data_IF_094897737199
#
_entry.id   IF_094897737199
#
_cell.length_a   1.000
_cell.length_b   1.000
_cell.length_c   1.000
_cell.angle_alpha   90.00
_cell.angle_beta   90.00
_cell.angle_gamma   90.00
#
_symmetry.space_group_name_H-M   'P 1'
#
loop_
_entity.id
_entity.type
_entity.pdbx_description
1 polymer ?
#
# COMPACT_ATOMS: atom_id res chain seq x y z
N UNK A 1 12.67 -8.88 -2.93
CA UNK A 1 12.48 -9.93 -1.59
C UNK A 1 10.73 -9.75 -2.15
N UNK A 2 10.16 -10.64 -1.37
CA UNK A 2 8.74 -10.71 -1.22
C UNK A 2 8.22 -10.95 0.10
N UNK A 3 7.28 -10.11 0.56
CA UNK A 3 6.95 -10.16 2.05
C UNK A 3 5.66 -11.13 1.90
N UNK A 4 5.31 -11.40 3.30
CA UNK A 4 4.70 -12.09 3.86
C UNK A 4 3.07 -11.57 3.19
N UNK A 5 2.44 -13.08 3.40
CA UNK A 5 0.63 -12.36 3.21
C UNK A 5 0.17 -11.66 4.44
N UNK A 6 -0.29 -10.51 4.06
CA UNK A 6 -1.10 -9.65 5.20
C UNK A 6 -2.79 -9.72 5.04
N UNK A 7 -3.32 -9.40 6.13
CA UNK A 7 -4.66 -9.97 6.59
C UNK A 7 -5.59 -8.53 6.53
N UNK A 8 -6.53 -7.78 5.90
CA UNK A 8 -6.53 -6.77 6.17
C UNK A 8 -7.93 -6.25 7.10
N UNK A 9 -8.45 -7.64 7.97
CA UNK A 9 -9.21 -7.52 9.07
C UNK A 9 -10.75 -7.09 8.30
N UNK A 10 -11.80 -6.71 9.05
CA UNK A 10 -12.66 -6.41 8.55
C UNK A 10 -13.11 -4.88 8.38
N UNK A 11 -12.56 -4.86 7.21
CA UNK A 11 -12.02 -3.58 6.49
C UNK A 11 -11.85 -3.59 4.85
N UNK A 12 -12.59 -3.00 4.70
CA UNK A 12 -12.74 -2.90 2.69
C UNK A 12 -11.48 -2.62 1.74
N UNK A 13 -10.44 -2.43 2.34
CA UNK A 13 -9.27 -2.13 2.00
C UNK A 13 -8.18 -2.50 1.42
N UNK A 14 -8.42 -3.98 0.63
CA UNK A 14 -7.83 -4.60 -0.52
C UNK A 14 -6.87 -3.83 -1.17
N UNK A 15 -7.33 -2.51 -1.67
CA UNK A 15 -6.84 -1.47 -2.43
C UNK A 15 -5.58 -0.43 -1.80
N UNK A 16 -5.30 -0.52 -0.36
CA UNK A 16 -4.58 -0.31 0.09
C UNK A 16 -3.27 -1.00 1.04
N UNK A 17 -4.08 -2.64 0.92
CA UNK A 17 -3.08 -3.78 1.45
C UNK A 17 -2.20 -4.01 0.12
N UNK A 18 -3.05 -3.94 -0.84
CA UNK A 18 -2.29 -4.65 -2.26
C UNK A 18 -0.96 -3.42 -2.72
N UNK A 19 -1.31 -2.44 -2.64
CA UNK A 19 -0.36 -1.34 -3.23
C UNK A 19 0.02 -1.16 -2.02
N UNK A 20 -0.07 -1.15 -0.97
CA UNK A 20 1.54 -0.79 -0.09
C UNK A 20 2.21 -2.27 0.23
N UNK A 21 2.00 -3.16 -0.03
CA UNK A 21 2.33 -5.07 -0.56
C UNK A 21 3.80 -4.94 -1.77
N UNK A 22 3.16 -4.65 -2.37
CA UNK A 22 3.94 -4.50 -3.88
C UNK A 22 4.18 -3.76 -3.87
N UNK A 23 4.21 -2.19 -3.25
CA UNK A 23 5.09 -1.15 -3.16
C UNK A 23 6.61 -1.39 -2.48
N UNK A 24 5.98 -2.52 -1.40
CA UNK A 24 7.70 -3.15 -0.26
C UNK A 24 7.85 -3.92 -1.45
N UNK A 25 8.06 -4.94 -1.67
CA UNK A 25 8.58 -6.21 -2.40
C UNK A 25 9.40 -5.14 -3.45
N UNK A 26 8.60 -4.53 -4.71
CA UNK A 26 9.24 -3.44 -5.72
C UNK A 26 10.02 -2.81 -5.39
N UNK A 27 10.05 -2.11 -3.94
CA UNK A 27 11.75 -1.62 -3.25
C UNK A 27 12.88 -2.39 -2.87
N UNK A 28 12.30 -3.33 -2.38
CA UNK A 28 13.34 -4.63 -2.14
C UNK A 28 13.51 -5.12 -3.03
N UNK A 29 13.31 -5.19 -4.11
CA UNK A 29 13.93 -5.37 -5.35
C UNK A 29 15.04 -4.81 -6.60
N UNK A 30 14.06 -3.19 -6.46
CA UNK A 30 15.07 -2.59 -7.06
C UNK A 30 16.20 -1.61 -6.66
N UNK A 31 16.50 -2.38 -4.74
CA UNK A 31 17.58 -1.60 -4.11
C UNK A 31 18.53 -2.82 -3.77
N UNK A 32 17.95 -4.29 -4.56
CA UNK A 32 18.86 -5.04 -4.16
C UNK A 32 18.83 -5.81 -3.29
N UNK A 33 17.48 -5.87 -2.30
CA UNK A 33 17.24 -5.87 -0.47
C UNK A 33 17.68 -5.32 0.13
N UNK A 34 18.48 -3.84 -0.38
CA UNK A 34 19.35 -2.81 0.56
C UNK A 34 17.83 -1.96 2.05
N UNK A 35 17.25 -2.01 0.52
CA UNK A 35 15.70 -1.17 1.15
C UNK A 35 14.52 -2.32 1.22
N UNK A 36 15.25 -3.10 2.57
CA UNK A 36 13.79 -3.95 2.61
C UNK A 36 12.69 -3.91 3.84
N UNK A 37 11.59 -3.26 3.86
CA UNK A 37 10.67 -2.44 4.33
C UNK A 37 9.62 -2.64 3.98
N UNK A 38 8.39 -2.76 5.00
CA UNK A 38 7.35 -3.32 4.93
C UNK A 38 6.44 -1.93 5.30
N UNK A 39 5.97 -1.89 4.27
CA UNK A 39 4.98 0.27 4.26
C UNK A 39 4.02 -0.06 5.18
N UNK A 40 3.49 0.94 5.27
CA UNK A 40 1.98 0.97 6.40
C UNK A 40 0.60 0.95 5.16
N UNK A 41 0.05 -0.19 5.09
CA UNK A 41 -1.41 -0.13 4.22
C UNK A 41 -2.15 1.35 5.60
N UNK A 42 -2.35 1.36 6.74
CA UNK A 42 -2.90 2.11 7.47
C UNK A 42 -2.98 3.31 6.85
N UNK A 43 -1.84 3.80 6.29
CA UNK A 43 -1.24 4.93 5.83
C UNK A 43 -2.39 5.76 4.44
N UNK A 44 -2.37 4.36 4.04
CA UNK A 44 -3.34 4.56 2.50
C UNK A 44 -4.58 5.03 2.99
N UNK A 45 -5.21 4.22 3.95
CA UNK A 45 -6.71 4.09 4.47
C UNK A 45 -7.03 5.43 5.35
N UNK A 46 -5.92 6.00 6.37
CA UNK A 46 -6.31 7.11 6.85
C UNK A 46 -6.06 8.39 6.35
N UNK A 47 -5.14 8.63 5.07
CA UNK A 47 -4.62 9.57 4.84
C UNK A 47 -4.88 9.67 3.19
N UNK A 48 -4.68 8.91 2.83
CA UNK A 48 -5.46 9.02 0.98
C UNK A 48 -6.83 8.99 0.77
N UNK A 49 -7.31 10.19 1.21
CA UNK A 49 -8.72 10.82 1.31
C UNK A 49 -9.40 11.04 0.33
N UNK A 50 -8.46 11.94 -0.71
CA UNK A 50 -9.08 11.86 -2.13
C UNK A 50 -9.64 10.87 -2.36
N UNK A 51 -10.64 10.96 -2.99
CA UNK A 51 -11.83 9.85 -4.11
C UNK A 51 -11.37 8.34 -2.73
N UNK A 52 -11.26 8.24 -1.97
CA UNK A 52 -10.64 6.96 -1.19
C UNK A 52 -11.41 7.19 -0.18
N UNK A 53 -11.98 5.78 0.46
CA UNK A 53 -12.91 5.55 1.51
C UNK A 53 -12.94 4.95 2.60
N UNK A 54 -11.50 4.78 2.67
CA UNK A 54 -10.55 4.03 3.88
C UNK A 54 -10.80 2.53 3.46
N UNK A 55 -12.30 2.26 4.62
CA UNK A 55 -12.71 0.74 4.91
C UNK A 55 -13.92 0.43 4.00
N UNK A 56 -14.30 1.26 3.44
CA UNK A 56 -15.42 1.57 2.14
C UNK A 56 -14.85 0.88 0.93
N UNK A 57 -13.42 0.75 0.38
CA UNK A 57 -13.01 0.67 -0.95
C UNK A 57 -12.13 1.57 -0.95
N UNK A 58 -11.51 1.33 -2.44
CA UNK A 58 -10.81 2.83 -2.92
C UNK A 58 -10.32 2.11 -4.15
N UNK A 59 -9.79 3.39 -5.11
CA UNK A 59 -9.09 2.97 -6.34
C UNK A 59 -8.06 3.04 -6.02
N UNK A 60 -7.27 2.08 -7.03
CA UNK A 60 -5.93 1.23 -6.88
C UNK A 60 -4.72 2.65 -7.82
N UNK A 61 -5.64 3.45 -8.73
CA UNK A 61 -4.82 4.20 -9.56
C UNK A 61 -4.24 5.30 -8.41
N UNK A 62 -5.24 5.05 -7.50
CA UNK A 62 -5.44 6.60 -6.82
C UNK A 62 -4.31 6.53 -5.82
N UNK A 63 -4.28 5.06 -5.18
CA UNK A 63 -3.39 4.75 -4.21
C UNK A 63 -2.08 5.09 -5.00
N UNK A 64 -1.60 4.13 -6.43
CA UNK A 64 -0.24 4.00 -6.71
C UNK A 64 -0.34 5.74 -7.08
N UNK A 65 -0.73 6.88 -7.36
CA UNK A 65 -0.46 8.18 -7.49
C UNK A 65 -0.16 8.68 -6.05
N UNK A 66 -1.19 8.42 -5.26
CA UNK A 66 -0.79 9.35 -3.76
C UNK A 66 0.68 8.53 -3.43
N UNK A 67 1.04 7.68 -2.98
CA UNK A 67 2.22 6.82 -2.75
C UNK A 67 3.43 7.20 -4.11
N UNK A 68 3.41 7.49 -5.14
CA UNK A 68 4.36 8.03 -6.56
C UNK A 68 4.18 9.52 -6.01
N UNK A 69 3.32 10.12 -5.39
CA UNK A 69 3.62 11.84 -4.89
C UNK A 69 3.76 12.19 -3.50
N UNK A 70 3.23 11.57 -2.84
CA UNK A 70 3.71 12.07 -1.74
C UNK A 70 4.70 10.66 -1.12
N UNK A 71 5.03 9.48 -1.13
CA UNK A 71 5.84 8.63 -0.82
C UNK A 71 6.79 8.82 -0.83
#
# INVERSE_FOLDING_TARGET
>A
MIHEVRDQGDCGSSWAVSTSTISSDRLAIISDGRVNATLSPQQLISCNQHRQRGCEGGYLDRAWWYIRKLG
#
